data_IF_020997429556
#
_entry.id   IF_020997429556
#
_cell.length_a   1.000
_cell.length_b   1.000
_cell.length_c   1.000
_cell.angle_alpha   90.00
_cell.angle_beta   90.00
_cell.angle_gamma   90.00
#
_symmetry.space_group_name_H-M   'P 1'
#
loop_
_entity.id
_entity.type
_entity.pdbx_description
1 polymer ?
#
# COMPACT_ATOMS: atom_id res chain seq x y z
N UNK A 1 12.80 11.15 14.28
CA UNK A 1 13.27 11.86 15.04
C UNK A 1 15.07 11.68 14.78
N UNK A 2 15.33 10.30 14.03
CA UNK A 2 16.79 10.22 13.34
C UNK A 2 17.20 11.20 12.41
N UNK A 3 16.21 11.64 11.96
CA UNK A 3 16.07 12.44 10.56
C UNK A 3 16.90 14.56 11.27
N UNK A 4 15.45 14.11 12.56
CA UNK A 4 15.74 15.38 13.09
C UNK A 4 17.15 15.86 13.74
N UNK A 5 17.72 14.48 14.45
CA UNK A 5 19.08 14.49 14.82
C UNK A 5 20.21 14.96 13.83
N UNK A 6 20.04 14.37 12.52
CA UNK A 6 20.82 13.95 11.74
C UNK A 6 21.04 15.86 11.04
N UNK A 7 19.85 16.48 10.57
CA UNK A 7 19.67 17.81 10.46
C UNK A 7 19.66 18.88 11.65
N UNK A 8 20.91 18.08 12.64
CA UNK A 8 20.75 19.17 13.86
C UNK A 8 19.56 19.98 14.36
N UNK A 9 18.89 19.33 14.47
CA UNK A 9 17.58 19.99 15.00
C UNK A 9 17.75 19.86 16.33
N UNK A 10 17.16 20.83 17.10
CA UNK A 10 17.75 21.07 18.95
C UNK A 10 16.70 20.18 19.27
N UNK A 11 17.11 19.33 20.32
CA UNK A 11 16.28 17.61 20.91
C UNK A 11 14.93 18.72 21.27
N UNK A 12 15.13 20.26 22.20
CA UNK A 12 13.99 20.28 22.64
C UNK A 12 13.11 20.76 21.44
N UNK A 13 13.48 21.08 20.33
CA UNK A 13 12.61 21.41 19.72
C UNK A 13 11.87 19.76 19.01
N UNK A 14 12.99 18.97 18.87
CA UNK A 14 12.13 17.76 18.58
C UNK A 14 11.15 16.78 19.48
N UNK A 15 11.43 17.14 20.32
CA UNK A 15 10.75 16.38 21.40
C UNK A 15 9.16 17.48 21.24
N UNK A 16 9.67 18.55 21.47
CA UNK A 16 8.07 19.81 21.19
C UNK A 16 7.14 18.94 19.86
N UNK A 17 7.93 18.96 18.93
CA UNK A 17 7.08 18.39 17.93
C UNK A 17 6.62 16.84 18.31
N UNK A 18 7.20 16.01 18.68
CA UNK A 18 7.15 14.73 18.79
C UNK A 18 5.55 14.91 20.01
N UNK A 19 5.71 15.57 20.94
CA UNK A 19 4.46 16.16 21.81
C UNK A 19 3.07 16.35 21.30
N UNK A 20 3.57 16.63 20.18
CA UNK A 20 2.20 17.51 19.56
C UNK A 20 1.71 16.25 18.66
N UNK A 21 2.66 15.53 18.31
CA UNK A 21 2.13 14.46 16.72
C UNK A 21 1.90 12.96 17.67
N UNK A 22 2.26 12.65 18.93
CA UNK A 22 2.02 11.33 19.32
C UNK A 22 1.15 11.78 20.89
N UNK A 23 -0.11 11.99 20.16
CA UNK A 23 -0.71 11.34 21.75
C UNK A 23 -1.74 10.21 22.14
N UNK A 24 -1.62 10.58 23.64
CA UNK A 24 -1.09 9.33 24.65
C UNK A 24 -0.10 8.43 24.75
N UNK A 25 0.74 8.41 24.44
CA UNK A 25 2.67 8.13 24.95
C UNK A 25 2.31 9.03 26.11
N UNK A 26 3.29 9.10 26.92
CA UNK A 26 3.96 8.89 28.03
C UNK A 26 5.12 10.22 27.58
N UNK A 27 5.30 11.31 28.26
CA UNK A 27 5.79 12.47 27.50
C UNK A 27 7.27 12.35 27.71
N UNK A 28 7.27 11.51 29.29
CA UNK A 28 8.85 10.93 29.70
C UNK A 28 9.27 9.65 28.48
N UNK A 29 8.46 9.03 28.59
CA UNK A 29 9.01 8.14 27.28
C UNK A 29 9.26 8.55 25.95
N UNK A 30 8.59 9.29 25.30
CA UNK A 30 8.92 9.86 24.13
C UNK A 30 10.83 11.10 24.13
N UNK A 31 10.19 11.25 24.97
CA UNK A 31 11.71 12.26 25.58
C UNK A 31 12.69 10.92 25.90
N UNK A 32 12.66 10.36 26.76
CA UNK A 32 13.53 9.81 26.48
C UNK A 32 14.26 8.78 25.51
N UNK A 33 12.98 8.12 24.43
CA UNK A 33 13.51 7.44 23.14
C UNK A 33 14.05 8.56 22.02
N UNK A 34 13.99 10.07 22.29
CA UNK A 34 14.51 11.32 21.52
C UNK A 34 15.75 11.77 21.98
N UNK A 35 16.20 11.25 23.05
CA UNK A 35 17.13 11.49 23.63
C UNK A 35 18.15 10.36 23.23
N UNK A 36 17.67 8.95 23.30
CA UNK A 36 18.84 7.61 22.94
C UNK A 36 19.26 7.58 21.48
N UNK A 37 17.99 8.32 20.17
CA UNK A 37 18.44 8.46 19.12
C UNK A 37 19.18 9.52 18.85
N UNK A 38 18.76 10.70 19.60
CA UNK A 38 20.47 12.33 19.23
C UNK A 38 21.78 11.25 19.76
N UNK A 39 22.04 10.79 21.13
CA UNK A 39 23.08 10.51 21.48
C UNK A 39 23.47 9.26 20.25
N UNK A 40 22.81 8.71 19.69
CA UNK A 40 23.41 7.34 18.69
C UNK A 40 23.42 8.36 17.25
N UNK A 41 23.13 8.94 17.14
CA UNK A 41 23.25 9.93 15.91
C UNK A 41 24.53 10.75 16.12
N UNK A 42 24.58 11.18 17.41
CA UNK A 42 25.95 12.09 17.69
C UNK A 42 26.79 11.10 17.92
N UNK A 43 26.49 9.82 17.95
CA UNK A 43 28.28 8.68 18.54
C UNK A 43 28.45 8.47 17.31
N UNK A 44 27.62 8.21 16.14
CA UNK A 44 27.69 7.62 14.71
C UNK A 44 28.69 9.06 13.67
N UNK A 45 28.31 10.50 14.48
CA UNK A 45 29.17 11.03 14.06
C UNK A 45 30.50 11.89 14.59
N UNK A 46 30.25 11.12 15.96
CA UNK A 46 32.43 11.54 16.43
C UNK A 46 32.97 10.44 16.13
N UNK A 47 32.50 8.83 15.66
CA UNK A 47 33.03 8.09 15.09
C UNK A 47 33.30 8.34 13.85
N UNK A 48 33.95 8.41 13.41
CA UNK A 48 33.98 8.88 11.58
C UNK A 48 34.79 8.09 11.46
N UNK A 49 33.80 6.66 10.75
CA UNK A 49 34.29 5.36 9.67
C UNK A 49 34.48 4.26 10.93
N UNK A 50 33.77 4.46 12.14
CA UNK A 50 33.18 2.84 12.46
C UNK A 50 31.72 2.21 12.67
N UNK A 51 31.50 1.48 12.35
CA UNK A 51 30.12 0.67 12.74
C UNK A 51 30.47 -0.03 13.91
N UNK A 52 29.43 0.75 15.04
CA UNK A 52 29.64 0.60 16.45
C UNK A 52 29.37 -1.33 17.46
N UNK A 53 28.67 -1.79 16.28
CA UNK A 53 28.40 -3.50 15.87
C UNK A 53 29.34 -4.23 15.54
N UNK A 54 30.03 -3.94 14.79
CA UNK A 54 31.16 -4.97 14.08
C UNK A 54 32.33 -4.24 14.03
N UNK A 55 32.72 -3.25 14.44
CA UNK A 55 34.19 -2.12 14.34
C UNK A 55 35.14 -1.96 13.32
N UNK A 56 33.62 -2.69 11.81
CA UNK A 56 34.27 -2.13 10.46
C UNK A 56 34.37 -0.34 10.28
N UNK A 57 35.17 -0.15 9.59
CA UNK A 57 35.55 1.41 9.03
C UNK A 57 34.77 1.72 7.80
N UNK A 58 33.22 2.04 8.29
CA UNK A 58 32.53 2.55 6.97
C UNK A 58 32.43 3.85 6.85
N UNK A 59 32.96 4.44 5.59
CA UNK A 59 32.74 5.94 5.23
C UNK A 59 31.28 5.45 4.90
N UNK A 60 30.52 6.50 6.26
CA UNK A 60 29.01 6.58 5.85
C UNK A 60 28.65 7.66 4.56
N UNK A 61 28.84 7.53 3.69
CA UNK A 61 28.37 7.96 2.37
C UNK A 61 26.92 8.56 2.44
N UNK A 62 26.35 9.47 2.70
CA UNK A 62 25.12 10.11 2.65
C UNK A 62 24.98 9.92 1.23
N UNK A 63 23.96 8.76 0.96
CA UNK A 63 23.57 8.73 -0.45
C UNK A 63 21.89 9.10 -0.45
N UNK A 64 21.63 9.82 -1.29
CA UNK A 64 19.77 9.66 -0.86
C UNK A 64 19.28 9.01 -0.71
N UNK A 65 18.12 9.00 0.14
CA UNK A 65 17.12 7.55 -0.04
C UNK A 65 16.59 7.33 -1.68
N UNK A 66 16.59 6.42 -1.43
CA UNK A 66 16.39 5.23 -2.73
C UNK A 66 17.27 5.66 -3.99
N UNK A 67 18.86 5.91 -3.78
CA UNK A 67 19.73 6.15 -4.97
C UNK A 67 20.04 5.25 -5.15
N UNK A 68 20.13 4.18 -4.64
CA UNK A 68 20.56 2.65 -5.04
C UNK A 68 19.31 1.77 -5.80
N UNK A 69 20.04 1.27 -6.42
CA UNK A 69 18.65 0.01 -7.17
C UNK A 69 18.73 -0.89 -5.82
N UNK A 70 17.11 -1.30 -5.98
CA UNK A 70 16.96 -2.29 -5.21
C UNK A 70 17.01 -3.47 -5.59
N UNK A 71 17.83 -4.57 -4.72
CA UNK A 71 18.03 -5.60 -4.91
C UNK A 71 16.99 -7.13 -5.25
N UNK A 72 16.12 -6.27 -4.29
CA UNK A 72 14.79 -7.30 -4.06
C UNK A 72 14.06 -6.23 -3.82
N UNK A 73 12.15 -6.34 -4.02
CA UNK A 73 11.20 -5.33 -3.50
C UNK A 73 11.28 -5.63 -2.11
N UNK A 74 10.46 -4.53 -1.00
CA UNK A 74 10.27 -3.80 -0.08
C UNK A 74 9.32 -5.02 0.71
N UNK A 75 8.51 -5.03 -0.47
CA UNK A 75 6.52 -5.75 -0.21
C UNK A 75 6.42 -6.88 -0.94
N UNK A 76 6.24 -8.10 -1.11
CA UNK A 76 5.83 -8.85 -1.51
C UNK A 76 4.14 -9.44 -1.67
N UNK A 77 3.41 -9.58 -2.37
CA UNK A 77 1.73 -9.74 -2.39
C UNK A 77 1.75 -11.40 -2.71
N UNK A 78 1.58 -12.06 -1.94
CA UNK A 78 1.90 -13.59 -2.10
C UNK A 78 0.25 -13.92 -2.47
N UNK A 79 -0.40 -14.46 -3.44
CA UNK A 79 -1.47 -14.38 -3.44
C UNK A 79 -1.80 -16.06 -3.14
N UNK A 80 -2.26 -16.48 -1.99
CA UNK A 80 -2.18 -18.21 -2.02
C UNK A 80 -3.33 -19.18 -3.13
N UNK A 81 -4.17 -18.14 -3.50
CA UNK A 81 -5.66 -18.83 -3.90
C UNK A 81 -6.29 -17.94 -4.73
N UNK A 82 -6.71 -18.52 -5.86
CA UNK A 82 -7.48 -17.39 -6.04
C UNK A 82 -8.96 -17.87 -6.18
N UNK A 83 -9.47 -18.86 -5.30
CA UNK A 83 -11.20 -19.48 -4.82
C UNK A 83 -11.14 -18.13 -4.18
N UNK A 84 -12.56 -17.74 -4.04
CA UNK A 84 -12.81 -16.38 -3.37
C UNK A 84 -14.48 -17.07 -2.71
N UNK A 85 -14.80 -16.65 -1.45
CA UNK A 85 -16.62 -16.45 -1.44
C UNK A 85 -17.20 -15.62 -1.50
N UNK A 86 -16.91 -14.29 -2.04
CA UNK A 86 -17.08 -13.36 -3.08
C UNK A 86 -17.30 -13.12 -4.24
N UNK A 87 -18.42 -12.48 -4.85
CA UNK A 87 -18.10 -12.68 -6.66
C UNK A 87 -18.66 -10.70 -6.89
N UNK A 88 -17.25 -9.93 -6.39
CA UNK A 88 -17.47 -8.74 -6.75
C UNK A 88 -17.47 -8.50 -8.50
N UNK A 89 -18.66 -8.20 -9.07
CA UNK A 89 -18.45 -7.40 -10.57
C UNK A 89 -17.20 -6.83 -10.56
N UNK A 90 -16.58 -5.90 -9.88
CA UNK A 90 -15.72 -5.04 -10.18
C UNK A 90 -13.70 -5.77 -9.99
N UNK A 91 -14.33 -7.06 -9.71
CA UNK A 91 -13.08 -7.56 -9.31
C UNK A 91 -11.53 -7.83 -10.54
N UNK A 92 -10.75 -6.90 -10.44
CA UNK A 92 -9.20 -7.04 -10.62
C UNK A 92 -8.85 -8.57 -11.20
N UNK A 93 -9.26 -9.92 -10.90
CA UNK A 93 -9.03 -11.14 -10.96
C UNK A 93 -9.51 -11.37 -12.23
N UNK A 94 -8.50 -11.85 -13.02
CA UNK A 94 -8.89 -12.37 -14.43
C UNK A 94 -10.07 -13.84 -14.38
N UNK A 95 -11.30 -14.24 -14.91
CA UNK A 95 -11.81 -15.26 -15.00
C UNK A 95 -11.45 -16.52 -14.79
N UNK A 96 -10.58 -16.67 -15.56
CA UNK A 96 -9.32 -18.09 -15.90
C UNK A 96 -8.34 -18.07 -14.76
N UNK A 97 -8.09 -17.42 -13.77
CA UNK A 97 -7.17 -17.41 -12.76
C UNK A 97 -8.33 -18.07 -11.47
N UNK A 98 -9.30 -18.17 -11.38
CA UNK A 98 -10.29 -18.64 -10.89
C UNK A 98 -10.32 -20.19 -10.26
N UNK A 99 -9.55 -21.11 -11.83
CA UNK A 99 -9.27 -22.67 -11.89
C UNK A 99 -7.39 -22.63 -11.38
N UNK A 100 -7.07 -21.68 -11.16
CA UNK A 100 -5.56 -21.92 -11.20
C UNK A 100 -5.46 -22.76 -9.45
N UNK A 101 -4.58 -23.89 -9.99
CA UNK A 101 -4.06 -24.84 -8.55
C UNK A 101 -3.04 -23.84 -7.73
N UNK A 102 -3.28 -23.81 -6.29
CA UNK A 102 -2.73 -23.38 -5.47
C UNK A 102 -1.49 -24.13 -5.10
N UNK A 103 -0.76 -23.65 -4.60
CA UNK A 103 0.70 -24.47 -4.25
C UNK A 103 0.53 -25.31 -3.40
N UNK A 104 1.09 -26.18 -2.94
CA UNK A 104 0.74 -27.25 -1.73
C UNK A 104 1.56 -26.52 -0.73
N UNK A 105 1.57 -26.62 0.88
CA UNK A 105 1.99 -26.43 1.90
C UNK A 105 3.45 -26.49 1.85
N UNK A 106 4.01 -27.60 1.21
CA UNK A 106 6.04 -27.41 1.54
C UNK A 106 6.23 -26.75 0.33
N UNK A 107 5.67 -26.70 -0.83
CA UNK A 107 6.14 -25.52 -1.99
C UNK A 107 6.04 -23.84 -1.37
N UNK A 108 4.39 -23.66 -0.69
CA UNK A 108 4.39 -22.38 -0.01
C UNK A 108 5.87 -21.93 0.93
N UNK A 109 5.93 -23.20 1.94
CA UNK A 109 6.63 -22.33 2.28
C UNK A 109 7.98 -22.15 1.85
N UNK A 110 8.76 -23.14 1.00
CA UNK A 110 9.92 -22.68 -0.05
C UNK A 110 9.68 -21.44 -0.65
N UNK A 111 8.51 -20.93 -1.06
CA UNK A 111 8.29 -19.25 -1.50
C UNK A 111 8.65 -19.07 -0.22
N UNK A 112 8.54 -18.69 0.70
CA UNK A 112 9.07 -17.77 2.21
C UNK A 112 10.73 -18.09 2.24
N UNK A 113 11.04 -19.21 1.94
CA UNK A 113 12.26 -19.34 2.54
C UNK A 113 13.22 -18.44 1.22
N UNK A 114 12.70 -18.59 0.04
CA UNK A 114 13.21 -17.59 -1.13
C UNK A 114 13.05 -16.25 -1.07
N UNK A 115 11.72 -16.10 -0.55
CA UNK A 115 11.61 -14.38 0.26
C UNK A 115 12.63 -14.15 1.32
N UNK A 116 12.84 -14.75 1.81
CA UNK A 116 13.85 -14.24 2.78
C UNK A 116 15.09 -13.99 2.70
N UNK A 117 15.24 -15.50 1.82
CA UNK A 117 17.12 -15.48 1.55
C UNK A 117 17.12 -14.23 0.24
N UNK A 118 16.35 -13.85 -0.46
CA UNK A 118 16.60 -12.14 -1.36
C UNK A 118 16.24 -10.84 -0.35
N UNK A 119 15.96 -11.07 0.67
CA UNK A 119 15.68 -10.02 1.64
C UNK A 119 14.61 -9.30 1.94
N UNK A 120 13.38 -9.90 1.47
CA UNK A 120 12.24 -9.48 1.43
C UNK A 120 12.16 -9.18 2.64
N UNK A 121 11.62 -8.20 3.86
CA UNK A 121 10.75 -8.01 4.81
C UNK A 121 9.41 -8.29 4.97
N UNK A 122 8.94 -7.43 4.18
CA UNK A 122 6.99 -7.34 4.32
C UNK A 122 6.52 -8.55 3.22
N UNK A 123 6.13 -9.17 4.04
CA UNK A 123 5.14 -9.86 2.77
C UNK A 123 3.77 -9.93 3.14
N UNK A 124 2.71 -9.92 2.26
CA UNK A 124 1.31 -9.70 2.23
C UNK A 124 0.45 -10.80 2.00
N UNK A 125 -0.17 -11.82 2.31
CA UNK A 125 -0.98 -12.92 2.01
C UNK A 125 -2.23 -12.31 1.57
N UNK A 126 -2.86 -12.60 -0.06
CA UNK A 126 -3.75 -12.01 -0.84
C UNK A 126 -3.98 -13.33 -1.47
N UNK A 127 -4.67 -12.68 -2.75
CA UNK A 127 -5.13 -14.10 -3.64
C UNK A 127 -7.27 -13.14 -4.08
N UNK A 128 -7.59 -14.38 -4.14
CA UNK A 128 -9.15 -14.49 -3.91
C UNK A 128 -9.35 -13.71 -2.72
N UNK A 129 -9.51 -15.19 -2.01
CA UNK A 129 -9.58 -14.86 -0.36
C UNK A 129 -8.78 -15.93 0.39
N UNK A 130 -7.59 -15.37 1.24
CA UNK A 130 -6.61 -15.70 1.65
C UNK A 130 -7.19 -17.03 3.06
N UNK A 131 -7.96 -16.47 3.68
CA UNK A 131 -8.42 -17.32 4.67
C UNK A 131 -9.37 -18.69 4.12
N UNK A 132 -9.33 -19.19 2.56
CA UNK A 132 -9.95 -20.30 2.22
C UNK A 132 -8.25 -20.91 2.00
N UNK A 133 -7.31 -20.44 2.22
CA UNK A 133 -6.42 -21.30 1.86
C UNK A 133 -6.24 -22.60 3.16
N UNK A 134 -6.14 -23.59 3.02
CA UNK A 134 -6.29 -24.57 3.79
C UNK A 134 -4.64 -24.83 4.93
N UNK A 135 -3.88 -24.01 4.30
CA UNK A 135 -2.51 -23.81 5.67
C UNK A 135 -1.87 -22.57 6.12
N UNK A 136 -2.85 -21.19 6.12
CA UNK A 136 -3.26 -20.16 6.38
C UNK A 136 -2.40 -19.66 7.61
N UNK A 137 -2.58 -20.68 8.83
CA UNK A 137 -2.13 -20.35 10.04
C UNK A 137 -0.85 -20.45 10.44
N UNK A 138 -0.35 -22.12 9.51
CA UNK A 138 0.83 -22.29 9.71
C UNK A 138 2.17 -21.61 8.95
N UNK A 139 1.57 -21.02 7.41
CA UNK A 139 2.08 -20.25 6.62
C UNK A 139 2.59 -19.08 7.77
N UNK A 140 1.71 -18.20 8.32
CA UNK A 140 1.67 -16.89 9.37
C UNK A 140 2.67 -17.48 10.02
N UNK A 141 2.76 -18.12 10.57
CA UNK A 141 3.44 -18.64 12.01
C UNK A 141 4.69 -18.85 11.80
N UNK A 142 4.72 -19.39 10.27
CA UNK A 142 6.01 -19.79 9.73
C UNK A 142 7.17 -18.78 9.25
N UNK A 143 6.44 -17.29 8.36
CA UNK A 143 6.80 -16.42 7.80
C UNK A 143 6.91 -15.80 9.33
N UNK A 144 6.75 -15.42 10.54
CA UNK A 144 6.86 -14.71 11.45
C UNK A 144 7.73 -15.52 12.05
N UNK A 145 8.32 -16.35 12.27
CA UNK A 145 9.41 -16.99 13.05
C UNK A 145 10.88 -16.69 12.03
N UNK A 146 10.24 -16.63 10.97
CA UNK A 146 11.79 -16.10 9.96
C UNK A 146 11.80 -14.72 9.82
N UNK A 147 11.08 -13.92 11.15
CA UNK A 147 11.12 -12.50 10.77
C UNK A 147 10.80 -11.79 10.01
N UNK A 148 9.41 -11.80 8.94
CA UNK A 148 8.89 -11.68 8.22
C UNK A 148 7.46 -10.41 8.80
N UNK A 149 7.46 -9.21 8.55
CA UNK A 149 6.64 -8.70 8.41
C UNK A 149 5.41 -9.17 7.64
N UNK A 150 4.30 -9.72 8.54
CA UNK A 150 3.60 -10.31 7.98
C UNK A 150 2.00 -9.60 7.37
N UNK A 151 1.28 -9.37 6.28
CA UNK A 151 -0.07 -8.48 6.63
C UNK A 151 -1.38 -9.95 5.57
N UNK A 152 -2.34 -9.63 6.04
CA UNK A 152 -2.80 -9.93 4.95
C UNK A 152 -4.21 -8.72 4.50
N UNK A 153 -4.27 -9.25 3.52
CA UNK A 153 -5.75 -8.46 2.04
C UNK A 153 -6.71 -9.53 2.19
N UNK A 154 -7.72 -9.38 3.37
CA UNK A 154 -9.40 -10.21 3.28
C UNK A 154 -10.69 -9.26 2.63
N UNK A 155 -11.42 -10.08 2.62
CA UNK A 155 -12.55 -9.34 2.65
C UNK A 155 -13.39 -9.58 4.05
N UNK A 156 -12.76 -10.24 5.37
CA UNK A 156 -13.05 -10.56 6.07
C UNK A 156 -14.08 -11.20 7.03
N UNK A 157 -15.00 -11.95 5.63
CA UNK A 157 -16.35 -12.77 6.23
C UNK A 157 -15.64 -14.00 6.86
N UNK A 158 -14.57 -14.86 6.96
CA UNK A 158 -14.52 -15.74 7.73
C UNK A 158 -13.78 -15.00 8.88
N UNK A 159 -13.44 -14.10 9.12
CA UNK A 159 -12.75 -13.36 10.87
C UNK A 159 -14.40 -13.04 11.46
N UNK A 160 -15.43 -13.31 11.10
CA UNK A 160 -16.82 -13.09 11.63
C UNK A 160 -16.32 -14.32 13.01
N UNK A 161 -15.42 -15.65 12.64
CA UNK A 161 -15.51 -16.43 13.76
C UNK A 161 -13.91 -15.71 14.43
N UNK A 162 -14.49 -15.49 15.96
CA UNK A 162 -13.91 -15.01 16.61
C UNK A 162 -12.16 -15.54 16.93
N UNK A 163 -12.50 -17.05 17.00
CA UNK A 163 -11.19 -17.89 17.07
C UNK A 163 -10.15 -17.27 16.14
N UNK A 164 -10.71 -17.19 14.68
CA UNK A 164 -9.63 -16.94 13.23
C UNK A 164 -9.00 -16.21 13.97
N UNK A 165 -9.16 -14.71 13.84
CA UNK A 165 -8.78 -13.62 13.99
C UNK A 165 -8.05 -13.87 15.06
N UNK A 166 -8.03 -13.91 16.48
CA UNK A 166 -6.89 -14.31 17.30
C UNK A 166 -5.93 -15.34 17.09
N UNK A 167 -6.22 -16.68 16.51
CA UNK A 167 -5.18 -17.76 16.13
C UNK A 167 -4.33 -17.26 15.18
N UNK A 168 -4.79 -16.05 14.16
CA UNK A 168 -4.08 -15.08 13.57
C UNK A 168 -3.20 -14.46 13.84
N UNK A 169 -3.13 -13.94 14.94
CA UNK A 169 -2.76 -12.86 15.94
C UNK A 169 -1.81 -13.11 16.91
N UNK A 170 -1.97 -15.04 16.86
CA UNK A 170 -1.12 -15.49 18.03
C UNK A 170 0.04 -16.10 16.99
N UNK A 171 -0.63 -16.54 15.59
CA UNK A 171 0.24 -16.72 14.93
C UNK A 171 1.15 -15.81 14.43
N UNK A 172 1.16 -14.53 14.68
CA UNK A 172 2.10 -13.79 14.56
C UNK A 172 1.79 -12.29 12.92
N UNK A 173 0.87 -12.70 12.43
CA UNK A 173 -0.12 -11.73 11.82
C UNK A 173 0.06 -10.60 12.23
N UNK A 174 0.86 -9.39 11.82
CA UNK A 174 0.81 -8.17 12.34
C UNK A 174 0.22 -7.35 11.70
N UNK A 175 -0.79 -7.48 10.93
CA UNK A 175 -1.75 -5.97 10.29
C UNK A 175 -2.66 -6.85 9.28
N UNK A 176 -3.67 -6.68 9.16
CA UNK A 176 -5.31 -7.15 8.07
C UNK A 176 -5.24 -5.44 7.54
N UNK A 177 -5.89 -5.47 6.55
CA UNK A 177 -6.54 -4.72 5.11
C UNK A 177 -7.85 -5.55 4.95
N UNK A 178 -8.78 -5.06 5.08
CA UNK A 178 -10.16 -5.82 5.18
C UNK A 178 -11.21 -4.42 4.37
N UNK A 179 -11.74 -5.50 3.29
CA UNK A 179 -12.40 -4.61 2.26
C UNK A 179 -13.97 -4.51 2.47
N UNK A 180 -14.31 -3.33 2.93
CA UNK A 180 -15.34 -2.88 2.76
C UNK A 180 -15.94 -1.50 2.30
N UNK A 181 -17.22 -2.21 1.03
CA UNK A 181 -17.56 -1.34 0.32
C UNK A 181 -18.34 0.03 0.42
N UNK A 182 -19.39 -0.07 2.07
CA UNK A 182 -20.79 1.13 2.15
C UNK A 182 -20.52 0.53 3.38
N UNK A 183 -21.18 1.82 4.25
CA UNK A 183 -21.62 1.65 5.21
C UNK A 183 -22.84 1.09 5.57
N UNK A 184 -23.72 0.66 4.13
CA UNK A 184 -25.22 0.24 4.08
C UNK A 184 -24.72 -1.63 3.77
N UNK A 185 -25.44 -2.10 4.01
CA UNK A 185 -25.88 -3.90 3.76
C UNK A 185 -26.27 -4.01 2.45
N UNK A 186 -27.51 -2.93 2.03
CA UNK A 186 -27.59 -3.31 0.69
C UNK A 186 -26.50 -3.18 -0.80
N UNK A 187 -25.73 -2.06 -0.49
CA UNK A 187 -24.74 -1.61 -1.25
C UNK A 187 -23.48 -2.43 -0.98
N UNK A 188 -23.15 -2.50 0.02
CA UNK A 188 -21.95 -3.60 0.03
C UNK A 188 -22.07 -4.95 -0.33
N UNK A 189 -23.56 -5.32 -0.04
CA UNK A 189 -23.48 -6.69 -0.41
C UNK A 189 -24.02 -6.75 -2.18
N UNK A 190 -24.50 -5.70 -2.77
CA UNK A 190 -24.61 -5.84 -3.97
C UNK A 190 -22.82 -5.70 -5.15
N UNK A 191 -22.06 -4.58 -4.06
CA UNK A 191 -21.07 -4.80 -4.84
C UNK A 191 -19.96 -6.00 -4.53
N UNK A 192 -19.78 -6.41 -3.49
CA UNK A 192 -19.68 -8.12 -3.29
C UNK A 192 -20.25 -9.16 -4.14
N UNK A 193 -21.19 -8.83 -4.28
CA UNK A 193 -22.19 -9.60 -5.13
C UNK A 193 -22.60 -11.03 -4.01
N UNK A 194 -22.59 -10.88 -2.64
CA UNK A 194 -22.95 -11.83 -1.87
C UNK A 194 -23.91 -11.23 -0.60
N UNK A 195 -25.03 -11.34 -0.48
CA UNK A 195 -26.07 -11.24 0.48
C UNK A 195 -25.61 -11.76 1.75
N UNK A 196 -25.89 -10.47 2.73
CA UNK A 196 -25.47 -10.83 4.25
C UNK A 196 -23.78 -10.61 4.22
N UNK A 197 -22.91 -10.40 3.51
CA UNK A 197 -21.68 -10.34 3.52
C UNK A 197 -21.40 -9.01 4.29
N UNK A 198 -21.81 -8.30 4.36
CA UNK A 198 -22.08 -6.77 5.18
C UNK A 198 -21.59 -7.45 6.74
N UNK A 199 -22.64 -7.79 7.52
CA UNK A 199 -22.48 -8.53 8.55
C UNK A 199 -21.61 -9.03 8.82
N UNK A 200 -20.95 -10.21 8.18
CA UNK A 200 -19.80 -11.21 8.19
C UNK A 200 -18.59 -10.09 8.31
N UNK A 201 -18.31 -9.47 7.88
CA UNK A 201 -17.35 -8.25 7.37
C UNK A 201 -17.33 -7.27 8.17
N UNK A 202 -18.25 -6.56 8.68
CA UNK A 202 -18.34 -6.14 10.09
C UNK A 202 -17.78 -6.69 11.47
N UNK A 203 -18.33 -7.49 11.51
CA UNK A 203 -18.29 -8.66 12.50
C UNK A 203 -16.55 -9.08 12.40
N UNK A 204 -15.82 -9.42 11.23
CA UNK A 204 -14.86 -9.79 11.36
C UNK A 204 -13.59 -8.21 11.64
N UNK A 205 -14.53 -7.17 11.31
CA UNK A 205 -13.19 -6.03 11.43
C UNK A 205 -13.20 -5.20 12.95
N UNK A 206 -14.27 -5.84 13.71
CA UNK A 206 -14.50 -5.90 15.35
C UNK A 206 -13.53 -7.21 15.98
N UNK A 207 -13.68 -8.10 14.97
CA UNK A 207 -13.25 -9.28 15.83
C UNK A 207 -11.32 -9.48 15.77
N UNK A 208 -10.70 -8.41 14.42
CA UNK A 208 -9.33 -8.65 14.32
C UNK A 208 -9.47 -7.13 15.03
N UNK A 209 -9.89 -5.56 15.20
CA UNK A 209 -9.40 -5.21 16.49
C UNK A 209 -9.31 -5.91 17.83
N UNK A 210 -10.58 -6.72 18.20
CA UNK A 210 -10.37 -7.22 19.44
C UNK A 210 -9.43 -8.34 19.87
N UNK A 211 -8.44 -8.73 18.91
CA UNK A 211 -7.52 -9.90 18.59
C UNK A 211 -6.42 -8.66 18.68
N UNK A 212 -6.60 -7.47 18.86
CA UNK A 212 -5.35 -6.51 18.78
C UNK A 212 -4.69 -6.36 17.28
N UNK A 213 -4.97 -7.04 16.20
CA UNK A 213 -4.15 -6.95 14.98
C UNK A 213 -4.35 -5.45 14.66
N UNK A 214 -3.24 -4.67 13.83
CA UNK A 214 -3.60 -3.28 13.41
C UNK A 214 -4.21 -3.38 12.12
N UNK A 215 -5.85 -3.21 11.88
CA UNK A 215 -6.69 -3.16 11.20
C UNK A 215 -6.87 -1.90 10.49
N UNK A 216 -6.87 -2.12 8.90
CA UNK A 216 -7.41 -1.05 8.11
C UNK A 216 -8.23 -1.46 7.15
N UNK A 217 -9.48 -0.54 7.08
CA UNK A 217 -10.57 -0.83 5.97
C UNK A 217 -9.96 -0.51 4.30
N UNK A 218 -10.71 -1.16 3.10
CA UNK A 218 -10.09 -0.63 1.74
C UNK A 218 -11.60 -0.70 1.30
N UNK A 219 -11.95 0.36 0.62
CA UNK A 219 -13.29 0.63 -0.20
C UNK A 219 -13.05 0.96 -1.60
N UNK A 220 -13.34 0.43 -2.77
CA UNK A 220 -13.17 0.65 -3.50
C UNK A 220 -14.42 1.60 -4.03
N UNK A 221 -14.21 2.87 -4.79
CA UNK A 221 -14.83 4.02 -4.71
C UNK A 221 -15.66 3.55 -6.33
N UNK A 222 -16.91 4.09 -6.12
CA UNK A 222 -17.31 2.86 -7.33
C UNK A 222 -18.94 4.43 -7.82
N UNK A 223 -19.46 4.38 -8.76
CA UNK A 223 -20.73 5.52 -8.82
C UNK A 223 -21.95 4.76 -8.26
N UNK A 224 -21.58 3.23 -7.39
CA UNK A 224 -22.62 2.90 -6.67
C UNK A 224 -22.57 3.14 -5.37
N UNK A 225 -21.22 3.64 -4.90
CA UNK A 225 -21.08 3.95 -3.40
C UNK A 225 -20.36 4.49 -2.97
N UNK A 226 -20.12 6.04 -3.50
CA UNK A 226 -19.47 7.26 -4.01
C UNK A 226 -20.27 8.44 -2.78
N UNK A 227 -21.47 7.78 -2.83
CA UNK A 227 -22.94 8.87 -2.35
C UNK A 227 -22.65 8.82 -0.71
N UNK A 228 -22.23 7.01 -0.40
CA UNK A 228 -22.03 6.66 0.93
C UNK A 228 -20.64 6.81 1.96
N UNK A 229 -19.76 7.58 0.80
CA UNK A 229 -18.21 7.54 0.63
C UNK A 229 -18.23 8.48 2.27
N UNK A 230 -18.29 9.29 2.30
CA UNK A 230 -18.60 10.02 4.29
C UNK A 230 -19.32 9.73 4.85
N UNK A 231 -20.33 8.82 4.74
CA UNK A 231 -20.98 8.36 5.69
C UNK A 231 -20.24 6.65 6.19
N UNK A 232 -19.35 6.30 5.42
CA UNK A 232 -18.35 5.08 4.96
C UNK A 232 -17.85 5.32 6.31
N UNK A 233 -16.81 6.63 5.94
CA UNK A 233 -15.72 6.98 6.88
C UNK A 233 -16.05 6.96 8.92
N UNK A 234 -17.71 7.86 8.84
CA UNK A 234 -17.98 7.99 10.06
C UNK A 234 -18.34 6.43 10.53
N UNK A 235 -19.10 5.38 9.95
CA UNK A 235 -19.13 4.43 10.32
C UNK A 235 -17.46 3.45 11.07
N UNK A 236 -16.82 3.77 9.62
CA UNK A 236 -15.30 3.22 10.25
C UNK A 236 -14.75 4.01 11.28
N UNK A 237 -15.20 5.40 11.97
CA UNK A 237 -14.72 6.02 12.78
C UNK A 237 -15.08 4.87 14.34
N UNK A 238 -16.77 4.94 13.95
CA UNK A 238 -17.79 4.49 15.35
C UNK A 238 -17.33 3.15 15.44
N UNK A 239 -16.36 2.22 14.31
CA UNK A 239 -15.93 0.69 14.83
C UNK A 239 -14.72 0.98 15.48
N UNK A 240 -14.45 2.10 15.71
CA UNK A 240 -12.66 2.24 16.47
C UNK A 240 -11.49 2.25 15.40
N UNK A 241 -11.40 2.29 14.14
CA UNK A 241 -10.62 2.27 13.50
C UNK A 241 -10.32 3.80 13.22
N UNK A 242 -8.76 3.89 13.35
CA UNK A 242 -7.95 5.51 13.37
C UNK A 242 -7.67 5.56 11.55
N UNK A 243 -7.67 4.77 11.14
CA UNK A 243 -6.81 4.55 9.31
C UNK A 243 -7.50 3.59 8.47
N UNK A 244 -7.79 4.50 7.20
CA UNK A 244 -8.47 3.65 6.44
C UNK A 244 -7.75 3.88 4.91
N UNK A 245 -7.99 3.03 3.64
CA UNK A 245 -7.75 3.63 2.69
C UNK A 245 -9.00 3.42 1.95
N UNK A 246 -9.08 3.91 1.16
CA UNK A 246 -9.85 3.55 -0.29
C UNK A 246 -8.88 4.06 -1.99
N UNK A 247 -9.47 3.17 -3.31
CA UNK A 247 -8.98 3.45 -4.30
C UNK A 247 -9.78 3.42 -5.25
N UNK A 248 -10.01 3.63 -6.60
CA UNK A 248 -10.91 3.83 -7.73
C UNK A 248 -10.42 2.25 -8.18
N UNK A 249 -11.81 1.93 -9.16
CA UNK A 249 -11.38 1.14 -9.92
C UNK A 249 -10.04 0.69 -10.70
N UNK A 250 -9.76 -0.62 -10.11
CA UNK A 250 -8.68 -1.35 -11.22
C UNK A 250 -9.03 -1.72 -12.50
N UNK A 251 -8.33 -1.33 -13.65
CA UNK A 251 -8.43 -1.36 -14.84
C UNK A 251 -7.90 -3.15 -15.17
N UNK A 252 -8.80 -4.32 -14.66
CA UNK A 252 -7.85 -5.43 -15.22
C UNK A 252 -9.23 -6.23 -14.60
N UNK A 253 -9.14 -7.02 -15.15
CA UNK A 253 -10.59 -8.33 -14.48
C UNK A 253 -11.92 -7.48 -15.13
N UNK A 254 -12.56 -8.08 -13.88
CA UNK A 254 -14.20 -7.22 -13.75
C UNK A 254 -14.14 -5.96 -13.88
N UNK A 255 -13.34 -5.15 -13.69
CA UNK A 255 -12.79 -3.76 -13.70
C UNK A 255 -12.66 -2.83 -15.22
N UNK A 256 -12.14 -3.97 -15.83
CA UNK A 256 -12.28 -3.33 -17.52
C UNK A 256 -13.36 -3.07 -18.07
N UNK A 257 -14.71 -3.87 -17.87
CA UNK A 257 -16.16 -4.09 -17.82
C UNK A 257 -16.79 -3.14 -17.27
N UNK A 258 -17.05 -2.89 -15.99
CA UNK A 258 -17.50 -1.96 -14.97
C UNK A 258 -17.83 -0.52 -15.83
N UNK A 259 -18.98 -0.06 -16.11
CA UNK A 259 -19.30 1.28 -16.08
C UNK A 259 -19.46 2.37 -15.11
N UNK A 260 -18.86 1.72 -13.71
CA UNK A 260 -19.17 2.21 -12.55
C UNK A 260 -18.04 3.33 -12.18
N UNK A 261 -17.23 3.39 -13.12
CA UNK A 261 -15.67 4.42 -12.70
C UNK A 261 -16.20 5.58 -12.20
N UNK A 262 -15.63 6.10 -11.86
CA UNK A 262 -15.69 7.59 -11.60
C UNK A 262 -15.01 8.28 -11.97
N UNK A 263 -15.03 9.63 -12.83
CA UNK A 263 -13.98 10.17 -13.89
C UNK A 263 -13.61 10.95 -12.69
N UNK A 264 -12.59 11.44 -13.22
CA UNK A 264 -11.27 11.99 -12.18
C UNK A 264 -12.06 13.32 -12.15
N UNK A 265 -12.57 14.02 -13.01
CA UNK A 265 -13.09 15.30 -12.10
C UNK A 265 -14.26 14.93 -10.81
N UNK A 266 -14.69 14.28 -10.86
CA UNK A 266 -15.89 13.68 -9.72
C UNK A 266 -15.27 13.60 -8.97
N UNK A 267 -13.75 12.80 -8.92
CA UNK A 267 -13.04 11.75 -8.48
C UNK A 267 -12.17 12.82 -7.28
N UNK A 268 -11.95 13.79 -8.20
CA UNK A 268 -11.07 14.85 -7.72
C UNK A 268 -12.00 15.71 -6.58
N UNK A 269 -13.05 16.19 -6.45
CA UNK A 269 -13.78 16.73 -5.18
C UNK A 269 -14.32 15.85 -4.40
N UNK A 270 -14.52 14.19 -4.74
CA UNK A 270 -15.15 13.51 -3.32
C UNK A 270 -13.62 13.42 -2.48
N UNK A 271 -12.34 12.89 -3.59
CA UNK A 271 -11.16 12.85 -2.07
C UNK A 271 -11.03 14.27 -1.50
N UNK A 272 -11.59 14.97 -1.89
CA UNK A 272 -11.30 16.39 -1.18
C UNK A 272 -12.15 16.54 -0.15
N UNK A 273 -13.24 16.25 -0.12
CA UNK A 273 -14.27 15.70 1.08
C UNK A 273 -14.19 15.01 2.12
N UNK A 274 -13.41 13.57 1.20
CA UNK A 274 -13.17 12.60 2.43
C UNK A 274 -11.87 13.19 3.06
N UNK A 275 -11.16 13.20 2.26
CA UNK A 275 -9.76 13.89 3.15
C UNK A 275 -10.44 15.07 4.52
N UNK A 276 -10.95 16.18 4.34
CA UNK A 276 -11.54 16.69 4.79
C UNK A 276 -12.49 16.16 6.46
N UNK A 277 -13.12 15.24 5.83
CA UNK A 277 -14.24 14.75 6.69
C UNK A 277 -13.14 13.53 7.57
N UNK A 278 -12.08 12.94 7.22
CA UNK A 278 -10.88 12.14 7.66
C UNK A 278 -10.22 13.51 8.67
N UNK A 279 -9.86 14.22 8.25
CA UNK A 279 -8.62 15.31 9.03
C UNK A 279 -9.95 15.95 10.30
N UNK A 280 -11.18 16.40 10.13
CA UNK A 280 -12.19 16.22 11.24
C UNK A 280 -12.69 14.88 11.98
N UNK A 281 -12.54 13.97 11.98
CA UNK A 281 -12.79 12.64 12.55
C UNK A 281 -11.40 12.55 13.46
N UNK A 282 -10.00 12.95 12.81
CA UNK A 282 -8.81 12.99 13.11
C UNK A 282 -8.39 11.23 12.73
N UNK A 283 -9.05 10.60 11.43
CA UNK A 283 -8.24 9.33 11.02
C UNK A 283 -7.17 9.56 9.85
N UNK A 284 -6.52 8.46 9.33
CA UNK A 284 -5.66 8.88 8.45
C UNK A 284 -6.18 8.50 7.39
N UNK A 285 -6.30 9.15 6.27
CA UNK A 285 -6.49 8.56 4.91
C UNK A 285 -5.52 8.18 4.21
N UNK A 286 -5.63 7.31 3.19
CA UNK A 286 -4.63 6.45 2.58
C UNK A 286 -5.34 5.79 0.75
N UNK A 287 -4.69 6.97 -0.29
CA UNK A 287 -5.14 6.82 -0.89
C UNK A 287 -4.56 5.66 -2.24
N UNK A 288 -5.14 4.75 -2.30
CA UNK A 288 -4.22 3.61 -2.83
C UNK A 288 -4.08 3.39 -4.06
N UNK A 289 -5.10 4.20 -5.37
CA UNK A 289 -4.81 4.18 -6.90
C UNK A 289 -3.45 5.40 -7.45
N UNK A 290 -2.99 4.83 -7.92
CA UNK A 290 -1.92 5.14 -9.13
C UNK A 290 -2.32 6.10 -9.76
N UNK A 291 -2.68 7.69 -9.62
CA UNK A 291 -3.37 8.45 -11.15
C UNK A 291 -2.19 8.84 -11.82
N UNK A 292 -2.54 9.31 -13.10
CA UNK A 292 -1.84 10.59 -13.46
C UNK A 292 -1.96 12.09 -13.15
N UNK A 293 -0.58 12.36 -12.34
CA UNK A 293 -0.92 13.83 -11.81
C UNK A 293 -1.32 15.23 -12.42
N UNK A 294 -1.12 14.74 -13.64
CA UNK A 294 -2.23 15.71 -14.85
C UNK A 294 -3.36 15.76 -14.79
N UNK A 295 -4.23 14.95 -14.23
CA UNK A 295 -5.93 14.70 -14.37
C UNK A 295 -5.89 14.74 -12.79
N UNK A 296 -5.49 13.99 -11.92
CA UNK A 296 -5.83 13.97 -10.40
C UNK A 296 -4.56 13.69 -9.70
N UNK A 297 -4.06 14.97 -9.33
CA UNK A 297 -2.75 14.67 -8.25
C UNK A 297 -3.08 14.56 -7.13
N UNK A 298 -2.68 13.71 -6.22
CA UNK A 298 -2.91 13.80 -5.31
C UNK A 298 -2.38 14.64 -3.77
N UNK A 299 -1.29 15.16 -4.13
CA UNK A 299 -0.70 16.53 -3.58
C UNK A 299 -1.25 17.65 -3.78
N UNK A 300 -1.88 17.55 -4.65
CA UNK A 300 -2.75 19.07 -4.42
C UNK A 300 -4.14 19.14 -3.90
N UNK A 301 -4.24 17.86 -3.49
CA UNK A 301 -5.12 17.56 -2.44
C UNK A 301 -4.77 17.10 -0.83
N UNK A 302 -3.46 17.44 -0.57
CA UNK A 302 -3.19 17.67 0.34
C UNK A 302 -2.72 16.36 0.68
N UNK A 303 -2.72 14.98 0.30
CA UNK A 303 -2.84 13.59 0.31
C UNK A 303 -1.17 13.41 -0.03
N UNK A 304 -0.81 12.25 0.82
CA UNK A 304 0.29 11.35 0.21
C UNK A 304 0.43 10.83 -1.08
N UNK A 305 2.18 11.46 -1.53
CA UNK A 305 2.28 10.78 -3.01
C UNK A 305 2.01 9.41 -3.61
N UNK A 306 1.51 9.50 -4.26
CA UNK A 306 1.35 7.91 -4.79
C UNK A 306 1.91 7.99 -6.40
N UNK A 307 2.90 7.00 -7.13
CA UNK A 307 3.35 6.31 -8.12
C UNK A 307 3.24 5.02 -8.06
N UNK A 308 3.18 4.55 -9.27
CA UNK A 308 3.51 2.64 -9.33
C UNK A 308 4.84 2.37 -8.75
N UNK A 309 4.78 1.13 -7.78
CA UNK A 309 6.31 0.76 -6.78
C UNK A 309 6.07 -0.56 -7.89
N UNK A 310 5.22 -1.17 -8.93
CA UNK A 310 5.56 -2.39 -9.62
C UNK A 310 6.95 -2.97 -10.04
N UNK A 311 7.32 -3.76 -10.09
CA UNK A 311 8.86 -4.41 -10.40
C UNK A 311 9.81 -3.29 -9.53
N UNK A 312 9.42 -2.50 -9.04
CA UNK A 312 10.62 -1.84 -8.04
C UNK A 312 10.13 -1.86 -6.61
N UNK A 313 9.19 -1.36 -6.05
CA UNK A 313 9.62 -2.01 -4.63
C UNK A 313 8.48 -2.78 -4.00
N UNK A 314 7.83 -3.46 -4.93
CA UNK A 314 6.50 -4.21 -4.40
C UNK A 314 6.88 -5.09 -5.67
N UNK A 315 6.62 -6.53 -5.79
CA UNK A 315 5.86 -7.66 -6.81
C UNK A 315 4.80 -8.80 -6.17
N UNK A 316 3.96 -9.30 -7.00
CA UNK A 316 3.01 -10.60 -6.60
C UNK A 316 3.72 -11.45 -6.76
N UNK A 317 3.54 -12.55 -6.19
CA UNK A 317 3.91 -13.89 -6.43
C UNK A 317 2.38 -14.83 -6.64
N UNK A 318 1.78 -15.54 -7.64
CA UNK A 318 0.58 -16.32 -7.96
C UNK A 318 0.70 -17.29 -6.94
N UNK A 319 -0.82 -18.21 -7.06
CA UNK A 319 -0.58 -19.25 -6.27
C UNK A 319 -0.09 -20.37 -6.71
N UNK A 320 0.48 -20.18 -8.56
CA UNK A 320 1.23 -21.64 -8.60
C UNK A 320 3.07 -21.29 -8.82
N UNK A 321 3.29 -19.83 -8.22
CA UNK A 321 4.66 -19.62 -8.08
C UNK A 321 4.71 -18.67 -8.99
N UNK A 322 4.04 -18.65 -9.69
CA UNK A 322 4.60 -17.25 -11.47
C UNK A 322 4.92 -15.80 -10.37
N UNK A 323 5.33 -15.55 -10.63
CA UNK A 323 6.19 -13.53 -10.27
C UNK A 323 5.50 -13.01 -11.77
N UNK A 324 4.60 -11.49 -11.06
CA UNK A 324 4.27 -10.75 -11.48
C UNK A 324 4.85 -9.24 -10.98
N UNK A 325 4.87 -8.39 -11.99
CA UNK A 325 5.00 -6.99 -11.34
C UNK A 325 4.01 -6.23 -10.07
N UNK A 326 2.57 -6.35 -10.74
CA UNK A 326 1.88 -6.67 -9.06
C UNK A 326 0.83 -7.51 -9.65
N UNK A 327 -0.30 -7.24 -8.71
CA UNK A 327 -1.35 -8.32 -8.29
C UNK A 327 -2.05 -8.24 -9.19
N UNK A 328 -2.19 -7.52 -10.27
CA UNK A 328 -3.53 -7.14 -11.39
C UNK A 328 -2.60 -7.24 -12.41
N UNK A 329 -1.73 -7.45 -12.64
CA UNK A 329 -0.61 -7.10 -14.15
C UNK A 329 -0.23 -8.76 -14.33
N UNK A 330 -1.12 -9.27 -14.75
CA UNK A 330 -0.97 -10.49 -15.27
C UNK A 330 -0.01 -10.91 -16.13
N UNK A 331 0.76 -10.40 -16.42
CA UNK A 331 2.59 -10.84 -17.30
C UNK A 331 3.48 -11.42 -16.16
N UNK A 332 3.82 -12.93 -16.65
CA UNK A 332 4.77 -13.45 -15.77
C UNK A 332 5.77 -12.99 -16.34
N UNK A 333 6.77 -12.79 -15.05
CA UNK A 333 8.59 -12.69 -15.23
C UNK A 333 9.06 -13.79 -15.17
N UNK A 334 8.73 -15.04 -14.55
CA UNK A 334 9.33 -16.28 -14.23
C UNK A 334 8.57 -17.08 -13.19
N UNK A 335 9.05 -17.88 -12.48
CA UNK A 335 8.50 -18.62 -11.32
C UNK A 335 9.54 -18.62 -10.52
N UNK A 336 8.80 -18.31 -8.86
CA UNK A 336 9.93 -18.22 -7.69
C UNK A 336 10.96 -19.21 -7.64
N UNK A 337 10.08 -20.45 -7.47
CA UNK A 337 10.84 -22.10 -6.69
C UNK A 337 11.57 -22.48 -7.74
N UNK A 338 11.92 -22.59 -9.60
CA UNK A 338 12.09 -22.93 -10.71
C UNK A 338 13.41 -22.03 -10.93
N UNK A 339 13.07 -20.45 -11.58
CA UNK A 339 13.88 -19.58 -11.88
C UNK A 339 14.92 -18.96 -11.16
N UNK A 340 16.28 -18.98 -11.73
CA UNK A 340 16.83 -17.83 -10.60
C UNK A 340 16.33 -16.31 -10.55
N UNK A 341 16.56 -16.06 -9.41
CA UNK A 341 16.19 -14.10 -8.98
C UNK A 341 16.74 -13.44 -9.68
N UNK A 342 17.94 -13.44 -10.10
CA UNK A 342 18.62 -12.63 -11.03
C UNK A 342 17.95 -12.57 -12.55
N UNK A 343 17.30 -13.30 -13.04
CA UNK A 343 17.10 -13.70 -13.90
C UNK A 343 15.15 -13.03 -13.89
N UNK A 344 14.26 -13.43 -12.75
CA UNK A 344 13.36 -12.75 -12.12
C UNK A 344 13.29 -11.28 -11.79
N UNK A 345 14.45 -10.69 -11.65
CA UNK A 345 14.21 -9.83 -11.05
C UNK A 345 15.18 -8.50 -11.86
N UNK A 346 15.68 -8.97 -13.10
CA UNK A 346 16.02 -8.29 -13.67
C UNK A 346 15.47 -8.45 -15.51
N UNK A 347 14.38 -8.98 -15.36
CA UNK A 347 13.71 -9.08 -16.23
C UNK A 347 13.05 -7.68 -17.31
N UNK A 348 13.18 -8.23 -19.01
CA UNK A 348 12.78 -6.55 -18.98
C UNK A 348 11.53 -6.17 -18.90
N UNK A 349 10.42 -7.06 -18.20
CA UNK A 349 9.84 -6.20 -17.31
C UNK A 349 9.39 -5.48 -16.81
N UNK A 350 10.48 -6.25 -15.75
CA UNK A 350 10.53 -5.48 -14.11
C UNK A 350 11.79 -4.10 -14.95
N UNK A 351 12.69 -4.45 -15.62
CA UNK A 351 13.14 -3.27 -15.93
C UNK A 351 12.40 -2.08 -16.66
N UNK A 352 11.30 -2.17 -17.09
CA UNK A 352 11.01 -1.16 -18.01
C UNK A 352 9.45 -0.37 -16.40
N UNK A 353 9.37 -1.39 -15.98
CA UNK A 353 8.73 -0.44 -14.60
C UNK A 353 9.36 -0.03 -13.89
N UNK A 354 11.02 0.03 -13.23
CA UNK A 354 11.61 0.32 -13.04
C UNK A 354 12.60 1.59 -13.81
N UNK A 355 12.18 1.77 -14.68
CA UNK A 355 12.96 2.70 -15.44
C UNK A 355 12.62 3.68 -16.16
N UNK A 356 10.84 3.45 -15.55
CA UNK A 356 10.01 4.26 -15.92
C UNK A 356 10.17 6.20 -16.11
N UNK A 357 10.38 6.41 -14.88
CA UNK A 357 10.67 8.18 -14.23
C UNK A 357 12.13 8.41 -14.89
N UNK A 358 13.05 7.30 -15.24
CA UNK A 358 14.01 7.63 -15.75
C UNK A 358 14.21 7.70 -17.09
N UNK A 359 13.65 6.87 -18.06
CA UNK A 359 13.74 6.47 -19.07
C UNK A 359 12.08 6.30 -19.64
N UNK A 360 11.59 7.47 -19.73
CA UNK A 360 10.33 7.74 -19.99
C UNK A 360 9.69 6.47 -21.10
N UNK A 361 10.67 7.61 -22.23
CA UNK A 361 10.44 6.84 -23.60
C UNK A 361 10.72 5.45 -24.08
N UNK A 362 11.74 4.85 -23.62
CA UNK A 362 11.78 3.32 -23.68
C UNK A 362 10.82 2.40 -22.98
N UNK A 363 10.28 3.15 -22.05
CA UNK A 363 9.52 2.49 -20.81
C UNK A 363 7.91 2.51 -21.55
N UNK A 364 8.12 2.86 -22.39
CA UNK A 364 6.45 3.41 -22.93
C UNK A 364 5.49 4.47 -22.88
N UNK A 365 6.13 4.70 -22.16
CA UNK A 365 5.00 6.20 -21.67
C UNK A 365 4.89 7.17 -22.19
N UNK A 366 3.46 7.96 -22.53
CA UNK A 366 2.98 9.24 -23.61
C UNK A 366 4.39 10.00 -23.71
N UNK A 367 4.41 10.29 -24.71
CA UNK A 367 5.23 12.09 -25.17
C UNK A 367 5.31 12.81 -24.14
N UNK A 368 3.85 13.11 -23.64
CA UNK A 368 3.59 14.59 -22.64
C UNK A 368 4.56 14.00 -21.35
N UNK A 369 4.67 12.54 -20.83
CA UNK A 369 5.38 12.49 -19.96
C UNK A 369 7.07 12.74 -20.06
N UNK A 370 7.63 12.29 -21.35
CA UNK A 370 9.17 12.51 -21.69
C UNK A 370 9.52 13.95 -21.25
N UNK A 371 9.71 14.69 -20.85
CA UNK A 371 9.32 16.07 -20.45
C UNK A 371 8.88 16.63 -19.06
N UNK A 372 8.12 15.61 -18.71
CA UNK A 372 7.32 16.19 -17.48
C UNK A 372 7.64 16.58 -15.95
N UNK A 373 7.89 17.56 -15.47
CA UNK A 373 8.66 17.93 -14.49
C UNK A 373 8.27 16.94 -12.98
N UNK A 374 6.47 16.99 -12.87
CA UNK A 374 6.03 15.84 -11.91
C UNK A 374 6.51 14.15 -12.08
N UNK A 375 7.37 14.16 -13.31
CA UNK A 375 7.34 12.40 -13.76
C UNK A 375 8.03 11.99 -12.82
N UNK A 376 9.06 11.99 -11.65
CA UNK A 376 9.57 11.29 -10.37
C UNK A 376 8.91 11.52 -9.57
N UNK A 377 8.07 11.82 -9.55
CA UNK A 377 6.79 11.37 -8.20
C UNK A 377 5.25 10.78 -8.63
N UNK A 378 4.88 11.47 -10.20
CA UNK A 378 3.74 10.59 -10.65
C UNK A 378 4.28 9.19 -10.98
N UNK A 379 5.31 8.99 -11.35
CA UNK A 379 6.04 7.91 -12.19
C UNK A 379 5.24 7.56 -13.47
N UNK A 380 4.25 8.26 -13.86
CA UNK A 380 3.22 8.26 -15.20
C UNK A 380 2.09 7.33 -14.87
N UNK A 381 1.75 7.61 -13.91
CA UNK A 381 0.47 6.66 -13.80
C UNK A 381 0.47 5.16 -13.75
N UNK A 382 -0.44 4.67 -14.02
CA UNK A 382 -0.77 3.20 -13.80
C UNK A 382 -1.05 2.61 -15.60
N UNK A 383 -0.14 1.55 -15.13
CA UNK A 383 -0.03 1.00 -17.24
C UNK A 383 -1.21 0.51 -17.15
N UNK A 384 -1.92 -0.26 -16.58
CA UNK A 384 -3.47 -0.95 -16.88
C UNK A 384 -4.42 0.36 -17.36
N UNK A 385 -4.53 1.29 -16.47
CA UNK A 385 -5.18 2.32 -17.01
C UNK A 385 -5.15 3.01 -18.56
N UNK A 386 -3.85 2.76 -18.64
CA UNK A 386 -3.07 3.37 -20.18
C UNK A 386 -3.41 2.47 -20.96
N UNK A 387 -3.21 1.27 -20.71
CA UNK A 387 -3.23 0.04 -21.96
C UNK A 387 -5.19 -0.30 -22.04
N UNK A 388 -5.86 -0.13 -20.97
CA UNK A 388 -7.76 -0.24 -21.12
C UNK A 388 -7.74 1.46 -21.77
N UNK A 389 -7.25 2.39 -21.48
CA UNK A 389 -7.70 3.59 -22.71
C UNK A 389 -7.33 3.17 -24.07
N UNK A 390 -6.10 2.83 -24.36
CA UNK A 390 -5.64 2.51 -25.60
C UNK A 390 -6.13 1.39 -26.30
N UNK A 391 -7.17 0.59 -25.58
CA UNK A 391 -7.65 -0.42 -26.62
C UNK A 391 -9.75 -0.19 -26.59
N UNK A 392 -9.57 1.33 -26.01
CA UNK A 392 -11.09 1.54 -26.06
C UNK A 392 -12.00 0.96 -25.75
N UNK A 393 -11.75 0.74 -24.14
CA UNK A 393 -12.27 0.88 -23.12
C UNK A 393 -12.97 1.52 -22.59
N UNK A 394 -14.69 1.09 -22.44
CA UNK A 394 -15.73 2.07 -21.91
C UNK A 394 -14.93 4.05 -20.69
N UNK A 395 -13.68 3.51 -20.80
CA UNK A 395 -13.35 4.52 -19.92
C UNK A 395 -13.87 5.58 -20.67
N UNK A 396 -14.78 6.85 -20.34
CA UNK A 396 -14.45 8.16 -21.12
C UNK A 396 -13.55 8.68 -20.75
N UNK A 397 -12.44 9.06 -21.67
CA UNK A 397 -11.66 10.09 -21.96
C UNK A 397 -11.94 11.72 -21.28
N UNK A 398 -11.52 11.68 -19.89
CA UNK A 398 -11.15 12.90 -19.70
C UNK A 398 -10.46 13.53 -20.90
N UNK A 399 -11.00 14.91 -21.27
CA UNK A 399 -10.76 15.74 -22.48
C UNK A 399 -9.30 16.14 -22.48
N UNK A 400 -8.30 15.68 -23.39
CA UNK A 400 -7.27 15.51 -24.02
C UNK A 400 -6.80 17.07 -23.71
N UNK A 401 -6.74 17.10 -22.03
CA UNK A 401 -5.76 18.47 -21.46
C UNK A 401 -4.39 17.97 -21.30
N UNK A 402 -3.82 19.04 -22.11
CA UNK A 402 -2.18 18.62 -22.47
C UNK A 402 -2.00 19.19 -20.74
N UNK A 403 -0.40 18.66 -20.38
CA UNK A 403 -0.04 18.95 -19.02
C UNK A 403 0.47 20.18 -18.99
N UNK A 404 -0.62 21.57 -18.92
CA UNK A 404 -0.43 22.68 -18.51
C UNK A 404 -1.56 23.00 -17.46
N UNK A 405 -0.75 23.52 -16.74
CA UNK A 405 -1.26 23.76 -15.69
C UNK A 405 -2.31 24.66 -15.85
N UNK A 406 -3.43 24.16 -15.17
CA UNK A 406 -4.80 24.64 -15.22
C UNK A 406 -4.74 26.43 -15.00
N UNK A 407 -4.34 27.27 -15.61
CA UNK A 407 -4.27 28.58 -15.28
C UNK A 407 -6.05 28.91 -15.12
N UNK A 408 -6.31 29.62 -14.02
CA UNK A 408 -7.59 29.42 -13.56
C UNK A 408 -8.10 29.28 -12.62
N UNK A 409 -8.13 27.88 -11.55
CA UNK A 409 -8.42 27.72 -10.13
C UNK A 409 -8.04 28.64 -9.10
N UNK A 410 -8.95 29.38 -8.56
CA UNK A 410 -8.57 29.90 -7.51
C UNK A 410 -7.83 29.48 -6.64
N UNK A 411 -6.52 29.64 -6.34
CA UNK A 411 -5.89 28.93 -4.55
C UNK A 411 -6.72 29.38 -3.71
N UNK A 412 -7.66 28.75 -3.10
CA UNK A 412 -7.90 29.20 -1.86
C UNK A 412 -6.60 28.98 -0.61
N UNK A 413 -5.80 30.00 -0.38
CA UNK A 413 -5.21 30.15 0.13
C UNK A 413 -5.50 29.89 1.35
N UNK A 414 -4.55 29.22 2.52
CA UNK A 414 -4.97 28.58 3.60
C UNK A 414 -3.85 29.94 4.57
N UNK A 415 -4.43 30.33 5.67
CA UNK A 415 -3.44 31.19 6.32
C UNK A 415 -2.41 30.16 6.25
N UNK A 416 -0.84 31.65 5.77
CA UNK A 416 0.20 31.47 5.73
C UNK A 416 0.71 30.58 7.16
N UNK A 417 1.15 29.43 7.42
CA UNK A 417 2.07 28.89 8.59
C UNK A 417 3.69 28.53 7.76
N UNK A 418 4.83 29.30 8.11
CA UNK A 418 6.12 29.62 7.25
C UNK A 418 6.11 28.57 6.36
N UNK A 419 6.86 29.18 5.24
CA UNK A 419 7.09 27.98 4.47
C UNK A 419 8.66 27.46 4.73
N UNK A 420 8.34 26.49 4.86
CA UNK A 420 9.38 25.39 4.89
C UNK A 420 9.16 24.15 3.85
N UNK A 421 9.87 23.64 2.99
CA UNK A 421 9.19 22.23 2.38
C UNK A 421 9.65 20.88 3.13
N UNK A 422 7.95 20.56 3.54
CA UNK A 422 8.17 19.15 3.88
C UNK A 422 8.58 18.30 3.03
N UNK A 423 9.78 17.93 3.80
CA UNK A 423 10.37 16.50 3.25
C UNK A 423 9.73 15.11 3.92
N UNK A 424 8.97 14.06 3.23
CA UNK A 424 8.32 12.93 3.21
C UNK A 424 9.30 12.11 3.87
N UNK A 425 8.45 12.01 4.89
CA UNK A 425 8.98 10.50 5.81
C UNK A 425 8.19 9.35 5.81
N UNK A 426 8.45 7.98 5.16
CA UNK A 426 8.22 6.83 5.50
C UNK A 426 8.61 6.10 6.85
N UNK A 427 7.60 6.09 7.58
CA UNK A 427 7.89 5.46 8.74
C UNK A 427 7.82 3.76 8.63
N UNK A 428 9.05 3.14 9.11
CA UNK A 428 8.58 1.50 9.16
C UNK A 428 8.77 1.50 10.81
N UNK A 429 7.77 0.96 11.54
CA UNK A 429 7.44 0.43 12.75
C UNK A 429 8.02 -0.55 13.14
N UNK A 430 9.50 -0.36 13.82
CA UNK A 430 9.87 -1.63 14.41
C UNK A 430 9.15 -1.50 16.00
N UNK A 431 8.54 -2.56 16.10
CA UNK A 431 8.30 -3.06 17.50
C UNK A 431 8.88 -3.86 17.71
N UNK A 432 9.98 -3.08 19.05
CA UNK A 432 10.85 -4.40 19.64
C UNK A 432 10.34 -4.48 20.52
N UNK A 433 9.77 -6.01 20.38
CA UNK A 433 9.90 -6.96 22.22
C UNK A 433 11.23 -7.55 21.92
N UNK A 434 11.89 -7.01 22.65
CA UNK A 434 12.92 -7.80 23.58
C UNK A 434 13.30 -7.86 24.90
N UNK A 435 13.34 -9.01 25.85
CA UNK A 435 12.89 -9.43 26.68
C UNK A 435 13.24 -8.27 28.06
#
# INVERSE_FOLDING_TARGET
MAWMALERIPLARAQRQLYRHYRGVKRRELADAAKRIYAMVDRLRDQAGACPVCAIASEVQFQPLFSLPARAPYKVDFALTYACNNNCPHCYNEPERFTMRPLDKDDAFRVIDKLVAIGVPHLILTGGEPTLYPWLLELVHYADQLGLIVGMNTNGRRLARPTLARDLAEAGLNHVQITLEASQAEVHDAMVGVAGAFHETVAGIKNALSAGLLTITNTTLTRQNQHLALETIAFLHELGLTTFAMNGIIHAGGGLYTPDAIPAEDMYALLAAIRDTADELNMRFLWYTVTDYCQLSPLELGLDPKRCNAGEYSMCIEPNGDVLPCQSYYVSVGNILRDPWDSIWNSDLFLRFRNRGRHPKESGLPEKCWNCPDLPVCGGGCPLEHEALAAGSTIERASERGCGRASGRALVRRPTQSSEPEKLLFFVHTDSRMP
#
